data_IF_281319357936
#
_entry.id   IF_281319357936
#
_cell.length_a   1.000
_cell.length_b   1.000
_cell.length_c   1.000
_cell.angle_alpha   90.00
_cell.angle_beta   90.00
_cell.angle_gamma   90.00
#
_symmetry.space_group_name_H-M   'P 1'
#
loop_
_entity.id
_entity.type
_entity.pdbx_description
1 polymer ?
#
# COMPACT_ATOMS: atom_id res chain seq x y z
N UNK A 1 -15.81 -3.19 1.84
CA UNK A 1 -15.30 -4.23 1.34
C UNK A 1 -15.13 -5.62 1.50
N UNK A 2 -15.79 -6.52 1.46
CA UNK A 2 -15.62 -8.24 2.20
C UNK A 2 -14.22 -9.18 1.71
N UNK A 3 -14.18 -10.19 1.89
CA UNK A 3 -12.92 -11.02 1.64
C UNK A 3 -13.33 -11.53 0.83
N UNK A 4 -14.35 -11.91 0.22
CA UNK A 4 -14.68 -12.63 -0.77
C UNK A 4 -14.58 -12.00 -2.16
N UNK A 5 -15.55 -11.28 -1.83
CA UNK A 5 -15.19 -9.59 -2.88
C UNK A 5 -13.78 -9.77 -3.57
N UNK A 6 -12.87 -9.61 -2.55
CA UNK A 6 -11.17 -9.05 -2.36
C UNK A 6 -10.69 -10.77 -3.30
N UNK A 7 -11.09 -11.61 -3.28
CA UNK A 7 -10.34 -12.89 -3.18
C UNK A 7 -10.95 -13.10 -4.86
N UNK A 8 -12.15 -13.21 -4.98
CA UNK A 8 -13.16 -12.70 -6.31
C UNK A 8 -11.92 -11.66 -7.42
N UNK A 9 -11.88 -10.50 -7.26
CA UNK A 9 -10.80 -9.11 -7.79
C UNK A 9 -9.89 -9.54 -8.21
N UNK A 10 -8.87 -10.61 -6.87
CA UNK A 10 -7.51 -10.88 -7.11
C UNK A 10 -7.12 -11.80 -8.23
N UNK A 11 -8.53 -12.79 -8.38
CA UNK A 11 -8.16 -14.07 -9.48
C UNK A 11 -8.34 -13.66 -10.59
N UNK A 12 -8.93 -12.66 -10.96
CA UNK A 12 -9.33 -11.97 -12.22
C UNK A 12 -8.17 -11.56 -12.53
N UNK A 13 -7.22 -11.12 -12.56
CA UNK A 13 -6.16 -10.69 -13.00
C UNK A 13 -6.02 -8.97 -12.17
N UNK A 14 -5.20 -8.83 -11.51
CA UNK A 14 -5.23 -7.67 -10.94
C UNK A 14 -4.81 -6.22 -12.00
N UNK A 15 -5.16 -5.93 -13.03
CA UNK A 15 -4.68 -4.97 -14.11
C UNK A 15 -4.92 -3.70 -13.69
N UNK A 16 -6.08 -3.60 -12.42
CA UNK A 16 -6.41 -2.09 -12.48
C UNK A 16 -6.70 -1.87 -10.81
N UNK A 17 -6.22 -3.19 -10.19
CA UNK A 17 -6.35 -3.35 -8.65
C UNK A 17 -5.30 -2.88 -7.67
N UNK A 18 -5.47 -1.83 -6.81
CA UNK A 18 -4.54 -1.34 -5.93
C UNK A 18 -4.70 -1.95 -4.81
N UNK A 19 -4.03 -3.00 -4.09
CA UNK A 19 -4.07 -3.38 -2.91
C UNK A 19 -3.21 -2.08 -1.91
N UNK A 20 -2.88 -1.97 -0.82
CA UNK A 20 -2.37 -1.13 0.05
C UNK A 20 -2.69 -1.88 1.17
N UNK A 21 -1.19 -2.50 1.73
CA UNK A 21 -0.23 -2.66 3.12
C UNK A 21 -0.05 -1.72 3.82
N UNK A 22 -1.22 -1.11 5.13
CA UNK A 22 -0.93 -0.20 6.44
C UNK A 22 -0.34 -0.81 7.28
N UNK A 23 0.24 -2.15 7.45
CA UNK A 23 0.72 -2.32 8.37
C UNK A 23 2.07 -2.05 8.66
N UNK A 24 3.14 -2.37 10.15
CA UNK A 24 4.37 -2.15 9.91
C UNK A 24 5.13 -3.12 9.07
N UNK A 25 6.32 -2.44 8.27
CA UNK A 25 7.54 -3.26 7.73
C UNK A 25 7.54 -4.57 8.12
N UNK A 26 7.53 -5.11 8.93
CA UNK A 26 7.80 -6.45 10.02
C UNK A 26 6.94 -6.93 9.44
N UNK A 27 5.77 -6.94 10.01
CA UNK A 27 4.29 -7.59 9.52
C UNK A 27 4.01 -7.62 8.44
N UNK A 28 3.93 -7.20 7.05
CA UNK A 28 4.14 -6.86 5.19
C UNK A 28 5.37 -8.10 5.05
N UNK A 29 6.24 -7.82 5.96
CA UNK A 29 7.47 -8.88 5.19
C UNK A 29 7.14 -10.11 5.85
N UNK A 30 6.72 -10.45 7.05
CA UNK A 30 6.26 -11.90 7.67
C UNK A 30 5.13 -12.39 7.01
N UNK A 31 4.20 -11.58 6.40
CA UNK A 31 2.90 -11.97 5.12
C UNK A 31 2.22 -11.02 4.69
N UNK A 32 1.68 -11.37 3.52
CA UNK A 32 0.64 -10.09 2.91
C UNK A 32 0.25 -10.70 1.39
N UNK A 33 -0.98 -9.81 1.26
CA UNK A 33 -1.94 -10.23 0.40
C UNK A 33 -0.83 -10.17 -1.03
N UNK A 34 -0.77 -11.18 -1.87
CA UNK A 34 -0.17 -11.07 -2.96
C UNK A 34 -0.28 -9.72 -4.05
N UNK A 35 0.75 -8.96 -4.22
CA UNK A 35 0.93 -7.64 -4.79
C UNK A 35 0.14 -6.57 -4.45
N UNK A 36 0.29 -6.68 -2.76
CA UNK A 36 0.05 -5.90 -2.19
C UNK A 36 1.44 -4.70 -1.94
N UNK A 37 1.29 -3.34 -2.16
CA UNK A 37 2.32 -2.30 -1.71
C UNK A 37 1.96 -1.90 -0.67
N UNK A 38 3.16 -2.28 0.51
CA UNK A 38 3.08 -1.77 1.55
C UNK A 38 3.61 -0.20 1.88
N UNK A 39 2.84 0.88 2.16
CA UNK A 39 2.85 2.08 2.61
C UNK A 39 3.41 2.66 4.37
N UNK A 40 3.92 1.36 4.69
CA UNK A 40 4.45 2.31 5.97
C UNK A 40 4.36 2.86 6.47
N UNK A 41 3.10 2.31 7.61
CA UNK A 41 2.31 3.15 8.56
C UNK A 41 3.49 3.43 9.77
N UNK A 42 4.22 4.56 9.84
CA UNK A 42 4.46 4.82 10.72
C UNK A 42 4.04 6.47 11.46
N UNK A 43 3.99 6.72 12.90
CA UNK A 43 3.90 7.86 12.89
C UNK A 43 4.25 8.98 12.41
N UNK A 44 5.32 8.96 11.79
CA UNK A 44 5.81 9.87 10.92
C UNK A 44 5.09 10.33 9.59
N UNK A 45 5.10 8.97 8.76
CA UNK A 45 4.33 9.47 7.57
C UNK A 45 2.98 9.49 7.88
N UNK A 46 2.20 9.43 8.75
CA UNK A 46 0.88 9.69 9.22
C UNK A 46 0.84 10.90 9.03
N UNK A 47 1.36 11.68 10.05
CA UNK A 47 1.37 12.91 10.52
C UNK A 47 2.42 13.97 9.06
N UNK A 48 2.68 13.61 8.17
CA UNK A 48 3.14 14.45 6.80
C UNK A 48 2.16 14.32 5.66
N UNK A 49 1.52 12.73 5.66
CA UNK A 49 -0.36 12.77 4.93
C UNK A 49 -0.99 13.86 5.85
N UNK A 50 -0.93 14.34 6.85
CA UNK A 50 -2.27 15.21 7.36
C UNK A 50 -1.59 16.18 7.34
N UNK A 51 -0.46 16.92 6.81
CA UNK A 51 -0.20 18.27 6.90
C UNK A 51 0.12 18.41 5.76
N UNK A 52 -0.19 17.42 4.44
CA UNK A 52 -0.06 17.93 3.01
C UNK A 52 1.35 17.78 2.65
N UNK A 53 2.14 17.87 3.60
CA UNK A 53 3.91 16.88 3.33
C UNK A 53 4.50 15.86 2.44
N UNK A 54 3.67 14.85 1.64
CA UNK A 54 4.36 13.84 1.37
C UNK A 54 2.23 13.37 0.90
N UNK A 55 1.58 13.09 -0.28
CA UNK A 55 0.88 12.27 -0.90
C UNK A 55 1.45 10.73 -0.70
N UNK A 56 0.05 10.09 -0.94
CA UNK A 56 0.27 8.73 -1.49
C UNK A 56 0.69 8.25 -2.25
N UNK A 57 0.44 8.78 -3.42
CA UNK A 57 1.05 8.78 -4.79
C UNK A 57 2.40 8.93 -4.64
N UNK A 58 3.33 9.61 -3.83
CA UNK A 58 4.96 9.76 -3.69
C UNK A 58 5.22 8.83 -2.83
N UNK A 59 4.27 7.81 -2.03
CA UNK A 59 4.52 6.64 -1.31
C UNK A 59 4.93 5.48 -1.90
N UNK A 60 3.86 5.49 -2.95
CA UNK A 60 3.78 4.34 -3.73
C UNK A 60 5.24 4.11 -5.08
N UNK A 61 5.83 4.97 -4.91
CA UNK A 61 6.72 4.93 -5.79
C UNK A 61 8.07 4.14 -4.38
N UNK A 62 8.60 2.98 -5.91
CA UNK A 62 9.67 2.19 -4.62
C UNK A 62 11.01 2.77 -4.38
N UNK A 63 11.18 3.64 -5.14
CA UNK A 63 12.83 4.38 -5.05
C UNK A 63 12.24 5.90 -6.11
N UNK A 64 12.78 7.35 -4.98
CA UNK A 64 12.78 7.65 -5.42
C UNK A 64 13.60 8.76 -6.41
N UNK A 65 13.40 8.53 -8.02
CA UNK A 65 14.06 8.91 -9.36
C UNK A 65 13.15 9.46 -9.82
N UNK A 66 12.63 10.93 -9.24
CA UNK A 66 12.38 11.88 -10.37
C UNK A 66 13.12 12.08 -11.38
N UNK A 67 12.46 11.60 -12.54
CA UNK A 67 13.35 11.66 -13.85
C UNK A 67 13.20 13.24 -13.84
#
# INVERSE_FOLDING_TARGET
>A
MDIKRLAGLLQRGAGRLLVIDSRTFSEYNASHVHGAVNVCCSKLVKRRLQQDKVSVTELLQPNGKVK
#
